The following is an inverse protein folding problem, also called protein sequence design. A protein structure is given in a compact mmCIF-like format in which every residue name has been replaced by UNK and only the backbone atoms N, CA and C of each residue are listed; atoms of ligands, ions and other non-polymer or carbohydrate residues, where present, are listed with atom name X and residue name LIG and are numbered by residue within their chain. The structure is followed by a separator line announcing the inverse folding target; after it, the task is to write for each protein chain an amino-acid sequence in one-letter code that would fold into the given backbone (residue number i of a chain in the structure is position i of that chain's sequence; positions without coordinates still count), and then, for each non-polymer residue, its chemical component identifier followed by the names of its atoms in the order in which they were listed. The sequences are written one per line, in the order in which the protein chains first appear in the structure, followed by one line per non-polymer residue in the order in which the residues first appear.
data_IF_405653835968
#
_entry.id   IF_405653835968
#
_cell.length_a   1.000
_cell.length_b   1.000
_cell.length_c   1.000
_cell.angle_alpha   90.00
_cell.angle_beta   90.00
_cell.angle_gamma   90.00
#
_symmetry.space_group_name_H-M   'P 1'
#
loop_
_entity.id
_entity.type
_entity.pdbx_description
1 polymer ?
#
# COMPACT_ATOMS: atom_id res chain seq x y z
N UNK A 1 14.72 -28.93 -35.21
CA UNK A 1 14.82 -30.57 -34.89
C UNK A 1 16.40 -30.43 -34.71
N UNK A 2 17.26 -30.20 -33.91
CA UNK A 2 18.47 -30.74 -33.43
C UNK A 2 18.86 -30.67 -32.03
N UNK A 3 19.42 -31.88 -31.92
CA UNK A 3 19.21 -32.69 -30.38
C UNK A 3 20.89 -32.06 -29.77
N UNK A 4 21.17 -31.58 -28.30
CA UNK A 4 22.00 -31.41 -27.47
C UNK A 4 21.80 -32.30 -26.32
N UNK A 5 22.16 -33.50 -26.48
CA UNK A 5 22.18 -34.11 -24.79
C UNK A 5 22.67 -33.83 -23.30
N UNK A 6 22.40 -33.52 -22.30
CA UNK A 6 23.05 -32.78 -21.52
C UNK A 6 23.80 -33.94 -20.14
N UNK A 7 25.43 -33.41 -20.20
CA UNK A 7 26.28 -34.59 -19.51
C UNK A 7 25.62 -34.70 -18.27
N UNK A 8 25.47 -35.65 -17.68
CA UNK A 8 25.23 -36.20 -15.73
C UNK A 8 26.55 -35.40 -14.92
N UNK A 9 26.31 -34.30 -13.91
CA UNK A 9 27.26 -34.49 -12.95
C UNK A 9 26.59 -35.11 -11.53
N UNK A 10 27.80 -35.46 -10.92
CA UNK A 10 27.13 -36.25 -10.26
C UNK A 10 27.16 -35.45 -8.48
N UNK A 11 26.35 -35.64 -7.97
CA UNK A 11 25.95 -35.36 -6.81
C UNK A 11 26.62 -36.15 -5.41
N UNK A 12 26.74 -35.50 -4.59
CA UNK A 12 27.84 -36.11 -3.77
C UNK A 12 27.41 -36.02 -2.06
N UNK A 13 27.13 -36.98 -1.17
CA UNK A 13 25.96 -37.14 -0.24
C UNK A 13 26.79 -37.34 1.05
N UNK A 14 26.25 -35.87 1.93
CA UNK A 14 26.83 -35.66 2.86
C UNK A 14 26.15 -36.44 4.30
N UNK A 15 26.73 -37.26 5.24
CA UNK A 15 26.34 -38.11 6.57
C UNK A 15 26.15 -37.47 7.23
N UNK A 16 25.12 -37.68 8.20
CA UNK A 16 24.64 -36.62 9.74
C UNK A 16 26.18 -37.59 10.78
N UNK A 17 26.54 -36.59 11.85
CA UNK A 17 27.04 -37.09 12.82
C UNK A 17 26.29 -37.44 13.82
N UNK A 18 26.49 -38.45 15.34
CA UNK A 18 25.73 -38.64 16.17
C UNK A 18 25.94 -37.61 17.52
N UNK A 19 24.09 -37.41 17.83
CA UNK A 19 24.56 -36.47 19.55
C UNK A 19 25.04 -37.33 20.61
N UNK A 20 25.64 -36.16 20.82
CA UNK A 20 26.12 -36.73 22.18
C UNK A 20 26.08 -35.95 23.39
N UNK A 21 24.69 -36.21 24.39
CA UNK A 21 24.19 -35.88 25.36
C UNK A 21 24.95 -35.95 26.60
N UNK A 22 25.76 -34.37 26.76
CA UNK A 22 26.21 -34.25 28.14
C UNK A 22 25.47 -34.12 29.94
N UNK A 23 25.29 -34.68 30.27
CA UNK A 23 24.25 -34.55 31.87
C UNK A 23 25.17 -34.98 33.27
N UNK A 24 25.83 -33.44 33.62
CA UNK A 24 26.67 -34.01 35.00
C UNK A 24 26.59 -32.62 35.78
N UNK A 25 25.80 -32.72 37.23
CA UNK A 25 25.99 -32.18 38.04
C UNK A 25 25.89 -33.19 39.27
N UNK A 26 27.19 -32.91 40.03
CA UNK A 26 27.49 -33.39 41.45
C UNK A 26 27.10 -32.90 42.67
N UNK A 27 26.66 -33.36 43.56
CA UNK A 27 25.88 -32.73 44.74
C UNK A 27 26.96 -33.37 46.16
N UNK A 28 27.29 -32.38 46.62
CA UNK A 28 28.69 -33.24 47.42
C UNK A 28 27.84 -33.16 49.04
N UNK A 29 28.16 -34.34 49.78
CA UNK A 29 27.51 -33.80 51.08
C UNK A 29 28.26 -34.08 51.97
N UNK A 30 28.06 -33.28 53.23
CA UNK A 30 28.91 -33.79 54.84
C UNK A 30 27.91 -32.42 55.71
N UNK A 31 28.01 -32.12 56.98
CA UNK A 31 27.45 -33.68 58.02
C UNK A 31 26.73 -33.18 59.25
N UNK A 32 25.72 -34.15 59.56
CA UNK A 32 25.70 -34.60 61.15
C UNK A 32 24.98 -33.49 62.01
N UNK A 33 23.98 -33.72 62.04
CA UNK A 33 23.94 -33.80 64.21
C UNK A 33 22.64 -34.64 64.56
N UNK A 34 22.65 -34.92 65.89
CA UNK A 34 22.13 -36.00 66.46
C UNK A 34 21.31 -35.71 67.81
N UNK A 35 19.65 -36.34 67.85
CA UNK A 35 19.35 -36.67 68.86
C UNK A 35 18.20 -35.44 69.03
N UNK A 36 17.00 -35.88 70.35
CA UNK A 36 16.26 -36.85 70.91
C UNK A 36 15.07 -37.24 70.46
N UNK A 37 14.63 -38.60 70.65
CA UNK A 37 13.62 -38.60 70.70
C UNK A 37 12.47 -38.31 71.86
N UNK A 38 11.38 -37.75 72.07
CA UNK A 38 10.63 -38.15 73.19
C UNK A 38 8.95 -38.29 72.68
N UNK A 39 8.71 -39.78 72.94
CA UNK A 39 7.44 -40.20 73.63
C UNK A 39 6.04 -39.37 73.12
N UNK A 40 4.94 -40.18 72.72
CA UNK A 40 3.39 -40.04 72.98
C UNK A 40 3.17 -39.25 72.32
N UNK A 41 1.99 -39.88 71.99
CA UNK A 41 0.12 -38.77 71.19
C UNK A 41 -0.44 -38.09 72.07
N UNK A 42 -1.22 -37.39 71.50
CA UNK A 42 -2.65 -38.25 70.87
C UNK A 42 -2.72 -37.08 69.43
N UNK A 43 -3.93 -38.00 68.66
CA UNK A 43 -4.39 -37.55 67.67
C UNK A 43 -4.83 -36.30 67.10
N UNK A 44 -3.88 -35.38 66.19
CA UNK A 44 -4.72 -34.66 65.55
C UNK A 44 -5.32 -35.45 64.38
N UNK A 45 -6.07 -34.88 63.45
CA UNK A 45 -6.93 -35.88 62.22
C UNK A 45 -6.07 -35.13 61.17
N UNK A 46 -5.05 -36.13 60.30
CA UNK A 46 -4.42 -35.39 59.80
C UNK A 46 -4.88 -34.45 58.52
N UNK A 47 -4.88 -33.09 58.24
CA UNK A 47 -5.18 -32.88 57.73
C UNK A 47 -4.66 -32.76 55.93
N UNK A 48 -5.46 -33.75 55.35
CA UNK A 48 -5.30 -33.55 53.87
C UNK A 48 -5.33 -32.44 53.27
N UNK A 49 -4.32 -32.09 52.82
CA UNK A 49 -3.97 -30.94 51.78
C UNK A 49 -4.13 -31.57 50.35
N UNK A 50 -5.71 -31.42 50.45
CA UNK A 50 -6.38 -31.79 48.80
C UNK A 50 -5.72 -30.68 48.24
N UNK A 51 -4.52 -30.25 47.83
CA UNK A 51 -4.34 -29.76 46.70
C UNK A 51 -5.73 -29.58 45.81
N UNK A 52 -6.82 -28.37 46.52
CA UNK A 52 -7.32 -27.41 45.50
C UNK A 52 -6.33 -26.96 44.00
N UNK A 53 -6.84 -27.61 43.13
CA UNK A 53 -6.28 -27.38 42.04
C UNK A 53 -5.78 -26.11 41.44
N UNK A 54 -4.72 -25.86 42.24
CA UNK A 54 -4.69 -23.98 41.64
C UNK A 54 -3.49 -24.33 40.81
N UNK A 55 -4.38 -24.48 39.03
CA UNK A 55 -4.04 -24.36 37.73
C UNK A 55 -5.07 -23.96 36.84
N UNK A 56 -4.96 -23.25 35.93
CA UNK A 56 -3.95 -22.27 35.36
C UNK A 56 -4.67 -20.78 35.34
N UNK A 57 -4.07 -19.80 36.00
CA UNK A 57 -4.21 -18.23 35.55
C UNK A 57 -4.22 -18.24 34.17
N UNK A 58 -2.70 -18.70 33.32
CA UNK A 58 -2.68 -18.65 31.82
C UNK A 58 -4.13 -19.31 30.95
N UNK A 59 -5.11 -20.55 31.38
CA UNK A 59 -5.85 -21.12 30.51
C UNK A 59 -6.98 -20.14 30.75
N UNK A 60 -7.59 -19.19 31.98
CA UNK A 60 -8.53 -18.58 32.46
C UNK A 60 -8.18 -17.45 30.91
N UNK A 61 -6.93 -17.02 30.82
CA UNK A 61 -6.88 -15.86 29.62
C UNK A 61 -6.96 -16.42 28.51
N UNK A 62 -6.46 -17.81 27.97
CA UNK A 62 -6.60 -18.25 26.54
C UNK A 62 -8.15 -18.15 26.50
N UNK A 63 -8.68 -19.23 27.31
CA UNK A 63 -9.89 -19.24 27.31
C UNK A 63 -11.27 -18.24 27.10
N UNK A 64 -10.61 -16.95 27.49
CA UNK A 64 -11.51 -15.73 27.42
C UNK A 64 -11.17 -15.36 25.96
N UNK A 65 -9.63 -15.04 25.74
CA UNK A 65 -9.26 -14.57 24.52
C UNK A 65 -9.69 -15.22 22.98
N UNK A 66 -9.45 -16.75 23.03
CA UNK A 66 -10.51 -17.83 22.52
C UNK A 66 -12.15 -17.05 21.94
N UNK A 67 -12.51 -16.85 23.02
CA UNK A 67 -13.92 -16.47 23.27
C UNK A 67 -13.90 -15.41 22.19
N UNK A 68 -13.47 -14.18 22.84
CA UNK A 68 -13.62 -13.18 22.16
C UNK A 68 -13.27 -13.38 20.52
N UNK A 69 -12.06 -13.77 19.94
CA UNK A 69 -11.69 -14.13 18.90
C UNK A 69 -13.05 -14.56 18.25
N UNK A 70 -13.53 -15.50 18.70
CA UNK A 70 -14.90 -16.58 18.40
C UNK A 70 -16.30 -15.35 18.15
N UNK A 71 -16.18 -14.36 19.32
CA UNK A 71 -17.34 -13.22 19.17
C UNK A 71 -16.63 -12.27 18.28
N UNK A 72 -15.47 -12.13 17.76
CA UNK A 72 -15.58 -11.18 16.57
C UNK A 72 -15.21 -11.60 15.29
N UNK A 73 -14.95 -13.37 15.09
CA UNK A 73 -14.76 -13.84 13.92
C UNK A 73 -15.96 -13.11 12.90
N UNK A 74 -15.37 -12.86 11.55
CA UNK A 74 -16.32 -12.91 10.56
C UNK A 74 -16.30 -14.35 9.08
N UNK A 75 -17.29 -14.69 8.40
CA UNK A 75 -17.24 -15.17 7.40
C UNK A 75 -17.42 -13.98 6.19
N UNK A 76 -15.91 -14.35 6.08
CA UNK A 76 -15.83 -12.80 4.63
C UNK A 76 -15.25 -13.95 2.84
N UNK A 77 -16.24 -13.16 2.43
CA UNK A 77 -15.95 -13.73 0.61
C UNK A 77 -15.35 -13.09 0.20
N UNK A 78 -14.04 -13.10 -0.55
CA UNK A 78 -13.44 -12.53 -1.65
C UNK A 78 -13.39 -12.88 -2.64
N UNK A 79 -14.30 -11.90 -3.53
CA UNK A 79 -14.49 -11.57 -4.93
C UNK A 79 -12.88 -10.89 -5.48
N UNK A 80 -12.37 -12.28 -6.31
CA UNK A 80 -10.94 -11.11 -6.97
C UNK A 80 -10.01 -11.85 -5.99
N UNK A 81 -9.52 -13.65 -6.19
CA UNK A 81 -8.75 -14.07 -5.62
C UNK A 81 -7.47 -13.98 -6.68
N UNK A 82 -6.88 -12.67 -6.64
CA UNK A 82 -5.67 -12.31 -7.54
C UNK A 82 -4.71 -11.86 -6.22
N UNK A 83 -3.69 -11.40 -6.97
CA UNK A 83 -2.09 -11.14 -5.86
C UNK A 83 -2.91 -10.15 -5.01
N UNK A 84 -3.88 -9.55 -4.41
CA UNK A 84 -4.40 -9.08 -4.10
C UNK A 84 -4.95 -9.22 -2.66
N UNK A 85 -5.86 -9.88 -3.06
CA UNK A 85 -6.92 -10.73 -2.41
C UNK A 85 -6.27 -12.17 -1.62
N UNK A 86 -5.18 -12.76 -2.31
CA UNK A 86 -4.52 -13.73 -1.73
C UNK A 86 -3.36 -12.74 -0.88
N UNK A 87 -3.05 -11.68 -0.89
CA UNK A 87 -1.95 -10.81 0.12
C UNK A 87 -2.90 -10.86 1.12
N UNK A 88 -4.28 -9.95 1.49
CA UNK A 88 -4.92 -10.07 2.48
C UNK A 88 -5.54 -11.42 3.03
N UNK A 89 -5.73 -12.67 2.10
CA UNK A 89 -6.23 -13.51 2.76
C UNK A 89 -5.24 -14.13 3.72
N UNK A 90 -3.78 -14.16 3.56
CA UNK A 90 -2.53 -14.68 4.24
C UNK A 90 -3.30 -14.48 5.83
N UNK A 91 -3.38 -12.65 6.47
CA UNK A 91 -3.59 -12.20 7.12
C UNK A 91 -4.74 -12.77 7.66
N UNK A 92 -6.12 -12.28 6.68
CA UNK A 92 -7.66 -13.08 7.70
C UNK A 92 -7.23 -14.18 8.17
N UNK A 93 -7.06 -15.00 7.63
CA UNK A 93 -7.17 -16.80 7.96
C UNK A 93 -6.75 -16.36 9.53
N UNK A 94 -5.85 -15.96 10.08
CA UNK A 94 -5.45 -16.08 11.52
C UNK A 94 -7.00 -16.05 12.41
N UNK A 95 -7.94 -15.50 11.50
CA UNK A 95 -9.30 -15.70 12.92
C UNK A 95 -10.65 -14.63 12.52
N UNK A 96 -10.55 -15.38 10.95
CA UNK A 96 -11.95 -15.23 10.18
C UNK A 96 -11.84 -16.51 9.62
N UNK A 97 -13.01 -16.91 9.01
CA UNK A 97 -13.44 -18.02 8.28
C UNK A 97 -13.38 -17.15 6.85
N UNK A 98 -12.56 -17.65 5.73
CA UNK A 98 -12.44 -17.10 4.39
C UNK A 98 -13.34 -18.52 2.89
N UNK A 99 -14.17 -17.34 2.85
CA UNK A 99 -14.32 -18.04 1.21
C UNK A 99 -13.49 -16.93 -0.01
N UNK A 100 -13.87 -18.09 -1.08
CA UNK A 100 -13.12 -17.20 -1.97
C UNK A 100 -14.29 -17.34 -3.65
N UNK A 101 -13.95 -16.41 -4.34
CA UNK A 101 -14.55 -16.50 -5.97
C UNK A 101 -13.74 -15.83 -6.81
N UNK A 102 -13.25 -16.25 -7.95
CA UNK A 102 -12.54 -15.90 -8.81
C UNK A 102 -13.22 -15.86 -10.33
N UNK A 103 -12.60 -15.23 -11.28
CA UNK A 103 -12.87 -15.34 -13.17
C UNK A 103 -12.17 -16.40 -13.38
N UNK A 104 -10.68 -16.47 -12.55
CA UNK A 104 -9.68 -17.49 -13.45
C UNK A 104 -9.68 -19.02 -11.37
N UNK A 105 -9.85 -19.67 -12.13
CA UNK A 105 -9.64 -20.85 -11.24
C UNK A 105 -8.69 -20.64 -10.48
N UNK A 106 -9.01 -20.94 -8.96
CA UNK A 106 -7.16 -20.85 -8.04
C UNK A 106 -8.14 -21.89 -6.64
N UNK A 107 -8.77 -22.78 -6.99
CA UNK A 107 -8.72 -23.43 -6.25
C UNK A 107 -7.84 -24.42 -5.56
N UNK A 108 -6.71 -25.10 -5.94
CA UNK A 108 -5.48 -25.41 -5.69
C UNK A 108 -4.75 -24.60 -4.79
N UNK A 109 -5.06 -23.32 -5.05
CA UNK A 109 -3.85 -22.36 -4.24
C UNK A 109 -4.77 -21.69 -3.03
N UNK A 110 -6.14 -21.56 -3.47
CA UNK A 110 -7.27 -21.22 -2.09
C UNK A 110 -6.96 -22.55 -0.98
N UNK A 111 -6.86 -23.70 -1.28
CA UNK A 111 -7.01 -24.96 -0.57
C UNK A 111 -5.52 -25.09 0.21
N UNK A 112 -4.36 -24.89 -0.83
CA UNK A 112 -3.19 -24.72 0.35
C UNK A 112 -2.91 -23.21 1.35
N UNK A 113 -3.82 -22.86 0.87
CA UNK A 113 -4.03 -21.37 1.82
C UNK A 113 -4.76 -21.53 3.18
N UNK A 114 -5.93 -22.40 2.66
CA UNK A 114 -6.98 -23.17 3.80
C UNK A 114 -8.45 -21.98 3.45
N UNK A 115 -8.17 -21.21 2.44
CA UNK A 115 -9.64 -20.78 2.11
C UNK A 115 -10.67 -21.86 0.98
N UNK A 116 -11.66 -21.94 1.26
CA UNK A 116 -12.81 -22.69 0.80
C UNK A 116 -12.93 -21.76 -0.96
N UNK A 117 -12.77 -22.23 -2.24
CA UNK A 117 -13.12 -22.02 -3.62
C UNK A 117 -14.37 -21.93 -3.97
N UNK A 118 -15.03 -21.53 -4.44
CA UNK A 118 -16.03 -21.59 -5.04
C UNK A 118 -16.36 -20.86 -6.48
N UNK A 119 -16.36 -21.70 -7.43
CA UNK A 119 -16.28 -21.57 -8.77
C UNK A 119 -17.41 -20.83 -9.34
N UNK A 120 -18.70 -21.03 -8.70
CA UNK A 120 -19.93 -20.47 -8.98
C UNK A 120 -19.99 -19.27 -7.91
N UNK A 121 -20.49 -17.86 -8.44
CA UNK A 121 -20.95 -17.07 -6.98
C UNK A 121 -22.09 -17.12 -6.73
N UNK A 122 -23.01 -17.96 -6.92
CA UNK A 122 -24.21 -18.32 -6.49
C UNK A 122 -24.10 -19.30 -5.28
N UNK A 123 -23.36 -20.48 -5.42
CA UNK A 123 -22.85 -21.28 -4.51
C UNK A 123 -22.02 -20.55 -3.18
N UNK A 124 -21.18 -19.54 -3.66
CA UNK A 124 -20.88 -18.79 -2.40
C UNK A 124 -21.31 -17.97 -1.65
N UNK A 125 -22.52 -17.39 -2.33
CA UNK A 125 -23.63 -16.48 -1.43
C UNK A 125 -24.30 -17.23 -0.89
N UNK A 126 -24.85 -18.41 -1.03
CA UNK A 126 -25.67 -19.37 -0.46
C UNK A 126 -24.57 -19.77 1.12
N UNK A 127 -23.39 -19.68 1.14
CA UNK A 127 -22.79 -19.76 2.46
C UNK A 127 -23.07 -18.36 3.16
N UNK A 128 -23.64 -17.16 2.71
CA UNK A 128 -24.16 -16.16 3.67
C UNK A 128 -23.29 -15.44 4.26
N UNK A 129 -22.21 -15.16 3.64
CA UNK A 129 -21.14 -14.14 4.05
C UNK A 129 -21.35 -13.09 5.01
N UNK A 130 -20.74 -12.81 5.98
CA UNK A 130 -21.07 -11.44 6.58
C UNK A 130 -20.48 -10.23 5.37
N UNK A 131 -19.25 -10.21 5.06
CA UNK A 131 -18.48 -9.72 4.89
C UNK A 131 -18.63 -10.28 2.86
N UNK A 132 -19.01 -9.25 1.88
CA UNK A 132 -18.13 -9.67 0.67
C UNK A 132 -17.02 -8.24 0.64
N UNK A 133 -15.74 -9.02 0.14
CA UNK A 133 -14.89 -8.20 -0.20
C UNK A 133 -14.36 -8.06 -1.56
N UNK A 134 -14.75 -6.81 -2.37
CA UNK A 134 -14.15 -6.98 -3.64
C UNK A 134 -12.65 -6.34 -3.79
N UNK A 135 -12.10 -7.91 -4.49
CA UNK A 135 -10.31 -7.34 -4.57
C UNK A 135 -9.99 -7.58 -5.99
N UNK A 136 -10.92 -7.48 -6.89
CA UNK A 136 -10.87 -7.39 -8.30
C UNK A 136 -10.05 -5.60 -9.05
N UNK A 137 -9.70 -5.89 -10.57
CA UNK A 137 -9.20 -4.52 -10.75
C UNK A 137 -10.11 -3.56 -10.95
N UNK A 138 -9.84 -2.27 -11.01
CA UNK A 138 -10.91 -1.58 -11.44
C UNK A 138 -12.00 -1.28 -12.07
N UNK A 139 -11.05 -1.64 -13.68
CA UNK A 139 -11.66 -1.72 -15.11
C UNK A 139 -12.98 -2.78 -15.27
N UNK A 140 -13.07 -4.11 -14.00
CA UNK A 140 -13.66 -5.09 -14.34
C UNK A 140 -14.73 -5.25 -13.27
N UNK A 141 -14.97 -4.32 -12.11
CA UNK A 141 -15.52 -4.09 -11.09
C UNK A 141 -16.98 -3.54 -11.06
N UNK A 142 -17.81 -2.90 -12.22
CA UNK A 142 -18.78 -2.69 -12.46
C UNK A 142 -19.84 -4.15 -13.27
N UNK A 143 -18.88 -4.64 -14.30
CA UNK A 143 -19.29 -5.71 -15.03
C UNK A 143 -19.42 -6.89 -14.20
N UNK A 144 -18.36 -7.15 -12.88
CA UNK A 144 -18.86 -8.14 -12.15
C UNK A 144 -19.70 -7.98 -11.49
N UNK A 145 -20.04 -6.61 -10.50
CA UNK A 145 -21.47 -5.88 -10.05
C UNK A 145 -22.80 -6.62 -10.32
N UNK A 146 -22.86 -6.05 -11.78
CA UNK A 146 -23.88 -6.49 -12.20
C UNK A 146 -24.47 -7.85 -12.58
N UNK A 147 -23.50 -8.69 -12.24
CA UNK A 147 -23.57 -10.76 -12.30
C UNK A 147 -23.90 -10.83 -11.38
N UNK A 148 -23.33 -10.53 -9.52
CA UNK A 148 -23.43 -10.87 -8.90
C UNK A 148 -25.05 -11.21 -8.18
N UNK A 149 -24.92 -12.61 -7.39
CA UNK A 149 -26.50 -12.80 -7.42
C UNK A 149 -26.96 -11.93 -6.04
N UNK A 150 -27.28 -10.77 -6.29
CA UNK A 150 -27.46 -10.34 -4.71
C UNK A 150 -28.72 -10.89 -3.17
N UNK A 151 -29.39 -11.55 -4.54
CA UNK A 151 -30.79 -11.68 -3.59
C UNK A 151 -30.20 -13.33 -2.92
N UNK A 152 -29.21 -14.43 -2.92
CA UNK A 152 -29.05 -14.83 -2.31
C UNK A 152 -28.17 -14.72 -0.97
N UNK A 153 -28.04 -13.48 -0.61
CA UNK A 153 -27.32 -12.95 0.48
C UNK A 153 -28.24 -12.39 1.58
N UNK A 154 -28.05 -12.23 2.92
CA UNK A 154 -28.55 -11.87 3.87
C UNK A 154 -28.44 -10.16 3.46
N UNK A 155 -29.70 -9.55 3.83
CA UNK A 155 -30.61 -7.98 3.97
C UNK A 155 -29.29 -6.78 4.69
N UNK A 156 -28.21 -7.63 5.69
CA UNK A 156 -27.38 -6.98 6.30
C UNK A 156 -25.62 -7.41 5.93
N UNK A 157 -26.09 -7.98 4.76
CA UNK A 157 -23.90 -8.14 4.45
C UNK A 157 -23.36 -6.92 4.08
N UNK A 158 -22.10 -7.17 4.76
CA UNK A 158 -21.74 -5.55 4.25
C UNK A 158 -20.26 -5.71 3.11
N UNK A 159 -20.85 -4.80 2.08
CA UNK A 159 -19.96 -4.99 1.16
C UNK A 159 -18.92 -3.91 1.15
N UNK A 160 -17.52 -4.56 0.70
CA UNK A 160 -15.97 -3.64 1.10
C UNK A 160 -14.96 -3.75 -0.05
N UNK A 161 -14.62 -2.75 -0.38
CA UNK A 161 -14.01 -2.55 -1.71
C UNK A 161 -12.67 -2.29 -0.98
N UNK A 162 -11.72 -2.72 -1.40
CA UNK A 162 -10.27 -2.18 -1.93
C UNK A 162 -9.41 -1.86 -3.10
N UNK A 163 -10.19 -0.95 -3.62
CA UNK A 163 -9.50 -0.46 -5.34
C UNK A 163 -8.91 0.59 -4.42
N UNK A 164 -7.78 0.69 -5.82
CA UNK A 164 -7.26 1.99 -5.33
C UNK A 164 -7.68 3.49 -5.90
N UNK A 165 -8.55 3.83 -6.37
CA UNK A 165 -9.42 4.76 -6.30
C UNK A 165 -10.86 4.20 -5.88
N UNK A 166 -11.84 5.78 -5.15
CA UNK A 166 -12.83 5.66 -4.27
C UNK A 166 -14.28 6.21 -4.35
N UNK A 167 -14.29 7.12 -5.07
CA UNK A 167 -15.58 7.94 -5.45
C UNK A 167 -16.25 6.68 -6.52
N UNK A 168 -15.13 6.28 -7.48
CA UNK A 168 -15.71 5.11 -8.32
C UNK A 168 -16.58 3.66 -8.01
N UNK A 169 -15.93 2.96 -7.10
CA UNK A 169 -16.42 1.78 -6.54
C UNK A 169 -17.79 2.31 -5.19
N UNK A 170 -17.54 3.58 -4.53
CA UNK A 170 -18.54 4.17 -3.83
C UNK A 170 -19.95 4.53 -4.64
N UNK A 171 -19.87 5.07 -5.79
CA UNK A 171 -20.99 5.60 -6.66
C UNK A 171 -21.67 4.26 -7.01
N UNK A 172 -20.66 2.85 -7.89
CA UNK A 172 -21.14 1.74 -8.15
C UNK A 172 -22.18 1.10 -7.42
N UNK A 173 -21.55 0.98 -6.21
CA UNK A 173 -22.31 0.34 -5.10
C UNK A 173 -23.91 0.98 -4.11
N UNK A 174 -23.77 2.58 -4.32
CA UNK A 174 -24.79 3.12 -4.18
C UNK A 174 -25.88 2.55 -5.44
N UNK A 175 -25.63 2.69 -6.44
CA UNK A 175 -26.28 2.14 -7.83
C UNK A 175 -26.97 0.87 -7.82
N UNK A 176 -25.94 0.01 -7.74
CA UNK A 176 -25.89 -1.57 -7.70
C UNK A 176 -26.95 -2.33 -6.53
N UNK A 177 -26.26 -1.70 -5.04
CA UNK A 177 -26.50 -2.56 -3.97
C UNK A 177 -27.44 -2.55 -3.33
N UNK A 178 -28.76 -3.13 -2.90
CA UNK A 178 -29.61 -3.09 -2.76
C UNK A 178 -29.67 -1.96 -1.43
N UNK A 179 -30.67 -1.33 -0.72
CA UNK A 179 -30.33 -0.18 -0.05
C UNK A 179 -30.31 -0.26 1.71
N UNK A 180 -30.71 -2.30 1.98
CA UNK A 180 -30.70 -2.69 3.15
C UNK A 180 -28.72 -3.33 3.35
N UNK A 181 -28.40 -3.29 1.93
CA UNK A 181 -26.84 -3.79 2.38
C UNK A 181 -26.17 -2.42 2.98
N UNK A 182 -24.83 -3.04 3.75
CA UNK A 182 -23.91 -2.13 4.37
C UNK A 182 -22.82 -1.76 3.54
N UNK A 183 -22.14 -0.38 3.43
CA UNK A 183 -21.25 -0.18 2.58
C UNK A 183 -19.87 0.52 3.24
N UNK A 184 -19.36 -0.50 2.79
CA UNK A 184 -17.43 0.01 3.65
C UNK A 184 -16.65 0.46 2.00
N UNK A 185 -15.85 1.57 1.94
CA UNK A 185 -15.28 2.00 0.76
C UNK A 185 -13.99 2.17 1.76
N UNK A 186 -12.70 1.22 1.34
CA UNK A 186 -11.54 0.89 1.82
C UNK A 186 -10.36 0.97 0.99
N UNK A 187 -8.86 1.47 1.08
CA UNK A 187 -7.78 1.12 0.86
C UNK A 187 -6.62 1.04 1.59
N UNK A 188 -6.29 0.10 1.84
CA UNK A 188 -5.21 -0.53 2.31
C UNK A 188 -3.71 0.52 1.34
N UNK A 189 -3.26 1.43 2.05
CA UNK A 189 -2.30 1.99 0.84
C UNK A 189 -1.20 1.36 0.56
N UNK A 190 -0.99 -0.40 0.36
CA UNK A 190 0.10 -1.03 0.67
C UNK A 190 0.10 -2.47 -0.32
N UNK A 191 0.50 -2.93 -0.74
CA UNK A 191 0.34 -3.81 -1.64
C UNK A 191 1.54 -5.08 -1.44
N UNK A 192 1.48 -6.17 -1.85
CA UNK A 192 2.42 -7.62 -1.45
C UNK A 192 3.77 -7.21 -1.95
N UNK A 193 4.39 -6.04 -2.06
CA UNK A 193 5.95 -5.69 -2.10
C UNK A 193 5.73 -4.75 -0.66
N UNK A 194 5.06 -4.01 -0.53
CA UNK A 194 5.52 -2.61 0.73
C UNK A 194 4.53 -3.11 1.81
N UNK A 195 3.82 -4.11 1.91
CA UNK A 195 3.58 -4.55 3.07
C UNK A 195 3.70 -6.67 3.57
N UNK A 196 4.93 -6.63 3.09
CA UNK A 196 5.31 -7.96 2.85
C UNK A 196 5.65 -8.42 3.91
N UNK A 197 6.33 -7.37 5.46
CA UNK A 197 7.21 -8.16 6.01
C UNK A 197 5.85 -7.47 7.50
N UNK A 198 5.13 -6.68 7.23
CA UNK A 198 4.71 -6.09 8.65
C UNK A 198 3.74 -5.12 7.69
N UNK A 199 2.09 -4.92 8.50
CA UNK A 199 1.27 -3.58 8.27
C UNK A 199 1.76 -2.29 9.09
N UNK A 200 2.29 -2.28 10.01
CA UNK A 200 2.65 -1.49 11.13
C UNK A 200 3.18 0.09 10.47
N UNK A 201 2.49 0.36 11.37
CA UNK A 201 2.53 2.01 10.45
C UNK A 201 2.15 2.15 8.92
N UNK A 202 1.23 1.33 8.52
CA UNK A 202 1.05 1.57 7.23
C UNK A 202 -0.30 2.17 6.95
N UNK A 203 -0.38 2.98 6.09
CA UNK A 203 -2.03 4.16 6.40
C UNK A 203 -2.99 3.08 5.77
N UNK A 204 -3.82 2.69 6.32
CA UNK A 204 -5.25 2.06 5.88
C UNK A 204 -6.33 3.38 5.77
N UNK A 205 -7.09 3.49 4.78
CA UNK A 205 -8.04 4.49 4.42
C UNK A 205 -9.19 3.77 4.22
N UNK A 206 -10.21 4.46 5.14
CA UNK A 206 -12.03 3.67 4.83
C UNK A 206 -12.54 5.07 5.00
N UNK A 207 -14.04 4.83 4.55
CA UNK A 207 -15.11 5.55 4.24
C UNK A 207 -16.32 4.91 5.00
N UNK A 208 -17.14 5.00 5.80
CA UNK A 208 -18.19 4.29 5.88
C UNK A 208 -19.40 4.89 5.69
N UNK A 209 -19.36 4.57 4.12
CA UNK A 209 -20.44 5.39 3.33
C UNK A 209 -21.67 4.90 3.57
N UNK A 210 -22.30 3.53 3.82
CA UNK A 210 -23.60 3.74 4.34
C UNK A 210 -23.33 2.16 5.32
N UNK A 211 -23.70 2.52 6.59
CA UNK A 211 -23.50 1.58 7.96
C UNK A 211 -24.88 1.75 8.53
N UNK A 212 -25.71 1.09 8.65
CA UNK A 212 -27.19 0.81 9.15
C UNK A 212 -27.22 0.83 10.57
N UNK A 213 -27.94 1.45 11.50
CA UNK A 213 -27.91 1.88 12.93
C UNK A 213 -28.10 0.86 14.05
N UNK A 214 -28.22 -0.47 13.49
CA UNK A 214 -28.53 -1.35 14.42
C UNK A 214 -27.02 -1.88 14.60
N UNK A 215 -26.67 -2.43 16.90
CA UNK A 215 -25.54 -2.72 16.42
C UNK A 215 -25.38 -3.97 16.04
N UNK A 216 -25.57 -4.84 15.53
CA UNK A 216 -24.78 -5.67 14.79
C UNK A 216 -24.21 -5.69 13.56
N UNK A 217 -25.03 -4.10 12.68
CA UNK A 217 -24.32 -3.62 11.56
C UNK A 217 -22.99 -3.04 11.57
N UNK A 218 -23.08 -2.13 13.12
CA UNK A 218 -22.19 -0.90 13.47
C UNK A 218 -21.02 -2.28 13.88
N UNK A 219 -21.02 -3.29 14.52
CA UNK A 219 -20.25 -4.30 15.37
C UNK A 219 -19.72 -5.20 13.73
N UNK A 220 -20.23 -5.57 12.81
CA UNK A 220 -19.86 -6.18 11.93
C UNK A 220 -18.96 -5.12 11.02
N UNK A 221 -18.97 -4.08 10.80
CA UNK A 221 -17.68 -2.85 10.08
C UNK A 221 -16.99 -2.97 10.93
N UNK A 222 -17.09 -2.56 12.25
CA UNK A 222 -15.95 -2.42 13.50
C UNK A 222 -14.82 -3.61 13.27
N UNK A 223 -15.44 -4.65 13.56
CA UNK A 223 -14.82 -6.28 13.35
C UNK A 223 -14.09 -6.53 12.27
N UNK A 224 -14.31 -5.72 11.01
CA UNK A 224 -14.04 -5.79 10.01
C UNK A 224 -12.41 -4.61 9.67
N UNK A 225 -12.70 -3.62 10.40
CA UNK A 225 -11.59 -2.41 10.75
C UNK A 225 -10.65 -2.76 11.58
N UNK A 226 -11.18 -3.56 12.47
CA UNK A 226 -10.11 -3.95 13.69
C UNK A 226 -9.14 -5.05 13.13
N UNK A 227 -9.53 -5.61 11.73
CA UNK A 227 -8.71 -6.55 11.32
C UNK A 227 -7.17 -5.92 10.77
N UNK A 228 -7.02 -4.75 10.29
CA UNK A 228 -6.30 -3.70 10.33
C UNK A 228 -5.72 -2.94 11.26
N UNK A 229 -6.68 -2.95 12.18
CA UNK A 229 -5.81 -1.93 13.39
C UNK A 229 -5.03 -2.79 14.37
N UNK A 230 -5.68 -4.22 14.14
CA UNK A 230 -4.89 -5.51 15.23
C UNK A 230 -3.51 -5.79 14.79
N UNK A 231 -3.60 -5.54 13.06
CA UNK A 231 -2.01 -5.71 12.48
C UNK A 231 -0.90 -4.59 12.25
N UNK A 232 -1.55 -2.93 13.12
CA UNK A 232 -0.79 -2.19 13.76
C UNK A 232 -0.87 -1.02 12.66
N UNK A 233 -2.15 -1.28 11.39
CA UNK A 233 -2.42 0.04 10.51
C UNK A 233 -2.61 1.40 11.41
N UNK A 234 -2.26 2.32 10.38
CA UNK A 234 -2.64 3.57 10.78
C UNK A 234 -3.81 3.97 9.96
N UNK A 235 -4.82 3.78 11.24
CA UNK A 235 -6.26 3.70 10.39
C UNK A 235 -6.75 5.51 10.25
N UNK A 236 -7.35 5.73 8.90
CA UNK A 236 -7.33 7.25 8.72
C UNK A 236 -8.95 7.35 7.91
N UNK A 237 -9.77 7.13 8.70
CA UNK A 237 -10.90 7.64 7.84
C UNK A 237 -11.26 8.85 7.17
N UNK A 238 -11.46 9.09 5.93
CA UNK A 238 -11.65 9.96 5.55
C UNK A 238 -12.87 10.08 3.92
N UNK A 239 -13.54 10.81 3.34
CA UNK A 239 -14.50 10.25 2.41
C UNK A 239 -13.73 10.46 0.67
N UNK A 240 -14.49 9.28 0.24
CA UNK A 240 -13.72 8.82 -1.24
C UNK A 240 -13.31 10.13 -2.14
N UNK A 241 -14.00 11.18 -1.61
CA UNK A 241 -13.64 12.55 -2.62
C UNK A 241 -12.38 12.87 -2.50
N UNK A 242 -12.02 13.13 -0.89
CA UNK A 242 -10.84 13.74 -0.44
C UNK A 242 -9.61 12.66 -0.37
N UNK A 243 -10.06 11.06 -0.31
CA UNK A 243 -9.13 10.12 -0.70
C UNK A 243 -8.81 10.40 -1.98
N UNK A 244 -9.45 10.26 -3.20
CA UNK A 244 -9.35 10.36 -4.85
C UNK A 244 -8.35 11.84 -5.49
N UNK A 245 -8.59 12.89 -4.27
CA UNK A 245 -8.03 14.26 -4.26
C UNK A 245 -6.75 13.75 -3.85
N UNK A 246 -6.08 13.48 -2.58
CA UNK A 246 -5.18 13.24 -2.45
C UNK A 246 -4.60 11.84 -2.97
N UNK A 247 -5.05 10.62 -3.45
CA UNK A 247 -4.40 9.68 -4.32
C UNK A 247 -3.77 10.13 -5.42
N UNK A 248 -4.48 11.33 -6.40
CA UNK A 248 -3.90 11.76 -7.73
C UNK A 248 -2.69 12.31 -7.42
N UNK A 249 -2.53 13.02 -6.48
CA UNK A 249 -1.45 14.04 -6.15
C UNK A 249 0.20 13.58 -5.52
N UNK A 250 -0.20 12.02 -4.85
CA UNK A 250 0.22 11.10 -4.20
C UNK A 250 0.74 9.73 -5.11
N UNK A 251 -0.27 8.89 -5.34
CA UNK A 251 -0.01 7.59 -5.61
C UNK A 251 0.32 7.64 -7.04
N UNK A 252 -1.05 8.16 -7.54
CA UNK A 252 -1.30 8.81 -9.30
C UNK A 252 0.19 9.15 -9.78
N UNK A 253 0.89 10.23 -9.49
CA UNK A 253 2.02 10.53 -9.28
C UNK A 253 3.16 9.86 -9.39
N UNK A 254 3.31 9.11 -8.19
CA UNK A 254 4.22 8.24 -8.08
C UNK A 254 4.25 7.10 -8.67
N UNK A 255 3.21 6.09 -9.37
CA UNK A 255 3.50 5.33 -10.28
C UNK A 255 3.56 5.67 -11.85
N UNK A 256 3.07 6.66 -12.08
CA UNK A 256 3.65 7.96 -13.37
C UNK A 256 4.74 7.84 -13.23
N UNK A 257 5.87 8.54 -12.05
CA UNK A 257 7.12 8.71 -12.19
C UNK A 257 7.63 7.01 -12.36
N UNK A 258 7.57 6.46 -11.50
CA UNK A 258 8.07 4.56 -11.63
C UNK A 258 8.00 4.02 -12.90
N UNK A 259 6.78 4.28 -13.79
CA UNK A 259 6.56 4.02 -15.43
C UNK A 259 7.17 4.94 -16.18
N UNK A 260 7.33 6.01 -15.68
CA UNK A 260 8.52 7.00 -16.72
C UNK A 260 10.06 6.23 -17.02
N UNK A 261 10.49 5.86 -15.57
CA UNK A 261 11.87 5.57 -15.28
C UNK A 261 11.89 4.32 -15.79
N UNK A 262 11.00 3.53 -15.31
CA UNK A 262 11.22 1.95 -16.24
C UNK A 262 11.30 1.91 -17.89
N UNK A 263 10.81 3.07 -18.17
CA UNK A 263 10.23 2.80 -19.56
C UNK A 263 11.77 4.19 -20.29
N UNK A 264 11.94 4.90 -18.99
CA UNK A 264 13.45 5.45 -19.45
C UNK A 264 14.77 4.52 -19.46
N UNK A 265 14.55 3.29 -18.74
CA UNK A 265 15.73 2.01 -18.82
C UNK A 265 16.31 2.24 -17.64
N UNK A 266 16.01 2.89 -16.44
CA UNK A 266 17.65 2.78 -15.21
C UNK A 266 17.71 1.71 -15.11
N UNK A 267 19.57 1.35 -15.54
CA UNK A 267 20.04 0.50 -14.60
C UNK A 267 20.96 0.95 -13.82
N UNK A 268 21.25 0.00 -12.88
CA UNK A 268 21.86 0.05 -11.56
C UNK A 268 23.59 0.23 -12.12
N UNK A 269 24.02 1.02 -11.40
CA UNK A 269 25.61 1.56 -11.62
C UNK A 269 26.48 1.05 -10.17
N UNK A 270 28.01 1.09 -10.07
CA UNK A 270 28.68 1.14 -9.19
C UNK A 270 28.81 2.38 -8.60
N UNK A 271 28.58 3.64 -9.04
CA UNK A 271 28.05 5.08 -8.31
C UNK A 271 27.06 5.45 -8.13
N UNK A 272 25.81 4.57 -7.95
CA UNK A 272 24.79 5.19 -7.53
C UNK A 272 24.55 5.54 -6.64
N UNK A 273 23.80 6.75 -6.09
CA UNK A 273 23.78 7.64 -5.17
C UNK A 273 22.72 6.96 -4.38
N UNK A 274 22.45 7.45 -2.77
CA UNK A 274 21.17 6.91 -2.18
C UNK A 274 20.12 7.50 -3.12
N UNK A 275 20.04 8.65 -3.34
CA UNK A 275 19.02 9.32 -4.15
C UNK A 275 18.17 8.75 -5.68
N UNK A 276 19.52 7.81 -5.86
CA UNK A 276 19.41 6.96 -7.43
C UNK A 276 18.92 5.81 -7.13
N UNK A 277 19.20 4.56 -6.11
CA UNK A 277 18.89 3.94 -5.31
C UNK A 277 17.40 3.89 -5.04
N UNK A 278 17.08 5.12 -4.54
CA UNK A 278 15.54 5.41 -4.13
C UNK A 278 14.68 5.34 -5.34
N UNK A 279 15.24 5.53 -6.67
CA UNK A 279 14.41 5.86 -8.07
C UNK A 279 14.12 4.24 -8.29
N UNK A 280 15.60 3.32 -8.20
CA UNK A 280 15.80 1.85 -8.75
C UNK A 280 14.75 1.08 -7.92
N UNK A 281 14.68 1.42 -6.71
CA UNK A 281 13.54 0.94 -5.37
C UNK A 281 11.64 1.42 -5.84
N UNK A 282 11.76 2.23 -6.30
CA UNK A 282 10.49 3.28 -7.20
C UNK A 282 10.55 2.16 -7.74
N UNK A 283 10.98 1.99 -9.15
CA UNK A 283 10.63 1.11 -9.94
C UNK A 283 10.07 -0.14 -9.98
N UNK A 284 10.71 -0.93 -9.63
CA UNK A 284 10.73 -2.24 -8.78
C UNK A 284 9.37 -2.07 -7.72
N UNK A 285 8.92 -1.33 -7.07
CA UNK A 285 8.22 -1.37 -6.51
C UNK A 285 6.84 -0.87 -7.63
N UNK A 286 6.72 -0.57 -8.51
CA UNK A 286 5.65 0.12 -9.22
C UNK A 286 5.53 -0.86 -10.60
N UNK A 287 6.60 -1.64 -10.43
CA UNK A 287 6.73 -2.92 -11.97
C UNK A 287 5.88 -4.06 -11.52
N UNK A 288 5.64 -4.59 -10.39
CA UNK A 288 5.00 -5.74 -9.89
C UNK A 288 3.74 -5.09 -10.11
N UNK A 289 2.97 -4.09 -10.25
CA UNK A 289 1.89 -3.99 -10.80
C UNK A 289 1.30 -3.98 -11.96
N UNK A 290 -0.09 -4.06 -12.42
CA UNK A 290 -0.41 -4.37 -13.64
C UNK A 290 -0.74 -3.01 -14.48
N UNK A 291 -0.63 -2.80 -15.53
CA UNK A 291 -0.79 -1.76 -16.35
C UNK A 291 -2.17 -1.34 -16.51
N UNK A 292 -3.30 -2.20 -16.15
CA UNK A 292 -4.67 -2.23 -16.13
C UNK A 292 -5.01 -1.50 -14.55
N UNK A 293 -3.71 -1.60 -13.73
CA UNK A 293 -4.08 -0.87 -12.20
C UNK A 293 -3.98 0.60 -12.56
N UNK A 294 -2.71 0.75 -13.43
CA UNK A 294 -2.16 2.11 -13.68
C UNK A 294 -3.02 2.50 -14.48
N UNK A 295 -3.92 2.46 -15.20
CA UNK A 295 -4.82 2.81 -16.29
C UNK A 295 -5.84 2.75 -15.42
N UNK A 296 -6.12 1.86 -14.75
CA UNK A 296 -7.33 2.30 -13.76
C UNK A 296 -7.49 3.80 -12.71
N UNK A 297 -6.60 3.87 -12.17
CA UNK A 297 -6.13 4.90 -11.58
C UNK A 297 -6.44 6.30 -12.33
N UNK A 298 -5.63 6.36 -13.55
CA UNK A 298 -5.84 7.80 -14.50
C UNK A 298 -7.03 7.75 -15.20
N UNK A 299 -8.35 6.46 -15.27
CA UNK A 299 -9.59 6.60 -15.93
C UNK A 299 -10.75 6.78 -14.61
N UNK A 300 -10.18 6.69 -13.33
CA UNK A 300 -11.14 6.36 -12.42
C UNK A 300 -10.97 7.45 -11.54
N UNK A 301 -10.11 8.19 -11.63
CA UNK A 301 -9.73 9.50 -10.67
C UNK A 301 -9.84 10.90 -11.63
N UNK A 302 -11.11 11.48 -11.19
CA UNK A 302 -11.06 12.69 -11.97
C UNK A 302 -10.21 13.70 -11.81
N UNK A 303 -9.47 13.42 -10.86
CA UNK A 303 -8.36 14.41 -10.22
C UNK A 303 -6.82 14.46 -11.18
N UNK A 304 -6.71 13.33 -11.64
CA UNK A 304 -5.35 12.78 -12.23
C UNK A 304 -4.73 13.09 -13.56
N UNK A 305 -5.89 13.72 -14.15
CA UNK A 305 -5.42 14.52 -15.48
C UNK A 305 -4.76 15.96 -14.99
N UNK A 306 -5.24 16.78 -14.10
CA UNK A 306 -4.51 17.64 -13.80
C UNK A 306 -3.49 17.63 -13.17
N UNK A 307 -2.91 16.18 -12.91
CA UNK A 307 -1.58 16.01 -12.03
C UNK A 307 -1.17 15.30 -12.67
N UNK A 308 -1.11 14.93 -14.08
CA UNK A 308 -0.61 14.50 -15.29
C UNK A 308 0.02 15.68 -16.69
N UNK A 309 -0.50 16.65 -16.14
CA UNK A 309 -0.68 17.83 -16.85
C UNK A 309 0.55 18.87 -16.45
N UNK A 310 0.07 18.52 -15.12
CA UNK A 310 1.13 19.75 -13.88
C UNK A 310 2.62 19.06 -13.85
N UNK A 311 2.49 17.80 -14.16
CA UNK A 311 4.23 17.16 -14.00
C UNK A 311 4.64 17.53 -15.55
N UNK A 312 3.80 17.46 -16.89
CA UNK A 312 4.48 17.37 -18.24
C UNK A 312 4.63 18.97 -17.89
N UNK A 313 4.10 19.99 -17.44
CA UNK A 313 4.65 21.51 -17.13
C UNK A 313 5.82 21.59 -16.42
N UNK A 314 6.07 20.76 -15.33
CA UNK A 314 7.36 20.92 -14.36
C UNK A 314 8.24 20.09 -15.31
N UNK A 315 8.36 19.12 -16.00
CA UNK A 315 9.18 18.66 -16.87
C UNK A 315 9.77 19.43 -18.13
N UNK A 316 8.97 20.11 -19.01
CA UNK A 316 9.26 20.95 -19.80
C UNK A 316 9.60 22.90 -19.34
N UNK A 317 9.31 23.18 -18.22
CA UNK A 317 9.96 23.88 -17.31
C UNK A 317 11.37 23.86 -17.46
N UNK A 318 12.11 22.81 -16.42
CA UNK A 318 13.15 22.51 -15.94
C UNK A 318 13.73 21.91 -17.23
N UNK A 319 13.54 21.55 -18.42
CA UNK A 319 14.09 21.44 -19.45
C UNK A 319 14.18 23.05 -20.72
N UNK A 320 13.39 23.93 -20.07
CA UNK A 320 13.51 25.26 -20.39
C UNK A 320 14.83 26.33 -19.45
N UNK A 321 14.50 25.37 -18.56
CA UNK A 321 15.63 26.36 -17.49
C UNK A 321 17.47 26.23 -17.97
N UNK A 322 17.31 25.14 -18.31
CA UNK A 322 18.83 24.12 -18.54
C UNK A 322 19.00 24.96 -19.85
N UNK A 323 18.56 25.02 -21.10
CA UNK A 323 18.46 25.19 -22.60
C UNK A 323 18.32 26.70 -22.52
N UNK A 324 17.79 27.16 -21.95
CA UNK A 324 18.08 28.88 -21.73
C UNK A 324 19.36 29.87 -20.61
N UNK A 325 19.93 29.07 -19.65
CA UNK A 325 21.07 28.67 -19.23
C UNK A 325 22.30 28.39 -20.23
N UNK A 326 22.09 27.21 -21.15
CA UNK A 326 23.29 26.66 -21.98
C UNK A 326 23.34 27.78 -23.56
N UNK A 327 22.26 28.59 -23.84
CA UNK A 327 22.00 29.26 -24.90
C UNK A 327 22.88 30.83 -23.94
N UNK A 328 22.81 31.27 -23.22
CA UNK A 328 23.22 32.10 -22.58
C UNK A 328 24.89 32.17 -22.46
N UNK A 329 25.45 31.14 -21.96
CA UNK A 329 26.63 30.51 -22.15
C UNK A 329 27.65 30.81 -23.19
N UNK A 330 26.93 29.45 -24.05
CA UNK A 330 27.24 30.01 -25.67
C UNK A 330 26.74 31.36 -25.92
N UNK A 331 25.99 32.46 -26.06
CA UNK A 331 26.07 33.52 -26.62
C UNK A 331 27.42 34.33 -25.92
N UNK A 332 27.60 34.20 -24.92
CA UNK A 332 28.83 34.83 -23.98
C UNK A 332 30.04 34.40 -24.30
N UNK A 333 30.35 32.63 -24.75
CA UNK A 333 31.35 32.47 -25.80
C UNK A 333 31.43 32.46 -26.93
N UNK A 334 30.62 32.92 -27.93
CA UNK A 334 30.89 33.17 -29.42
C UNK A 334 30.94 34.85 -29.72
N UNK A 335 30.11 35.57 -28.92
CA UNK A 335 30.14 37.22 -29.09
C UNK A 335 31.06 37.74 -28.12
N UNK A 336 31.58 37.10 -27.30
CA UNK A 336 32.79 37.31 -25.94
C UNK A 336 31.73 38.54 -24.94
N UNK A 337 32.75 39.34 -24.07
CA UNK A 337 32.25 40.26 -23.52
C UNK A 337 31.74 41.17 -23.81
N UNK A 338 31.31 41.54 -24.73
CA UNK A 338 30.98 42.73 -26.05
C UNK A 338 30.77 44.02 -24.87
N UNK A 339 30.42 44.17 -24.09
CA UNK A 339 30.62 45.48 -22.48
C UNK A 339 31.93 46.35 -23.15
N UNK A 340 32.83 45.66 -22.75
CA UNK A 340 34.24 46.23 -23.38
C UNK A 340 34.58 47.16 -24.55
N UNK A 341 33.84 46.71 -26.29
CA UNK A 341 33.74 47.03 -26.72
C UNK A 341 32.83 48.44 -27.49
N UNK A 342 32.07 48.33 -26.97
CA UNK A 342 30.60 48.74 -26.83
C UNK A 342 30.95 50.64 -26.26
N UNK A 343 31.46 50.77 -25.90
CA UNK A 343 31.76 52.22 -24.64
C UNK A 343 33.35 52.00 -25.14
N UNK A 344 33.75 52.01 -25.89
CA UNK A 344 35.04 52.27 -26.91
C UNK A 344 34.82 53.04 -28.26
N UNK A 345 33.52 52.15 -28.66
CA UNK A 345 33.13 52.55 -29.93
C UNK A 345 31.89 53.91 -29.43
N UNK A 346 31.88 54.24 -28.69
CA UNK A 346 31.03 55.01 -28.11
C UNK A 346 31.65 56.34 -27.95
N UNK A 347 32.99 56.38 -27.19
CA UNK A 347 33.93 57.44 -27.13
C UNK A 347 34.62 57.57 -28.42
N UNK A 348 35.17 56.82 -29.24
CA UNK A 348 35.62 56.90 -30.34
C UNK A 348 35.19 57.86 -31.62
N UNK A 349 33.27 57.32 -31.29
CA UNK A 349 32.78 58.29 -32.61
C UNK A 349 32.43 59.47 -31.98
N UNK A 350 32.26 59.98 -30.31
CA UNK A 350 32.22 61.45 -29.37
C UNK A 350 33.73 62.18 -29.61
N UNK A 351 34.47 61.49 -29.92
CA UNK A 351 36.31 62.09 -30.22
C UNK A 351 36.26 62.58 -31.36
N UNK A 352 35.45 61.70 -32.26
CA UNK A 352 35.51 62.36 -34.22
C UNK A 352 34.28 63.07 -34.48
N UNK A 353 33.58 63.31 -33.67
CA UNK A 353 32.69 64.44 -34.03
C UNK A 353 32.64 65.39 -33.03
N UNK A 354 33.93 65.47 -32.28
CA UNK A 354 34.15 66.81 -31.80
C UNK A 354 35.17 68.14 -32.42
N UNK A 355 35.09 68.58 -33.20
CA UNK A 355 35.39 69.71 -33.62
C UNK A 355 34.65 70.64 -35.40
N UNK A 356 33.78 71.11 -35.38
CA UNK A 356 33.40 71.81 -36.20
C UNK A 356 32.14 72.93 -35.42
N UNK A 357 32.34 74.29 -36.12
CA UNK A 357 32.07 75.13 -35.21
C UNK A 357 30.53 76.08 -36.43
N UNK A 358 29.77 76.52 -35.41
CA UNK A 358 29.05 77.31 -35.39
C UNK A 358 27.99 77.87 -36.51
N UNK A 359 26.67 77.37 -37.25
CA UNK A 359 25.84 78.74 -36.94
C UNK A 359 24.71 78.88 -36.60
N UNK A 360 23.85 79.59 -35.95
CA UNK A 360 22.47 80.10 -35.53
C UNK A 360 21.43 80.66 -36.70
N UNK A 361 20.39 81.00 -36.67
CA UNK A 361 19.08 80.19 -36.25
C UNK A 361 18.10 79.49 -36.96
N UNK A 362 17.10 79.78 -37.26
CA UNK A 362 15.73 80.51 -36.99
C UNK A 362 14.69 80.10 -36.35
N UNK A 363 13.45 80.43 -35.59
CA UNK A 363 12.47 79.66 -35.43
C UNK A 363 11.76 80.37 -36.49
N UNK A 364 10.12 78.92 -36.08
CA UNK A 364 8.93 79.49 -36.43
C UNK A 364 7.69 78.70 -35.56
N UNK A 365 6.50 79.08 -35.52
CA UNK A 365 5.46 79.26 -33.97
C UNK A 365 4.64 77.60 -34.71
N UNK A 366 3.66 77.50 -33.90
CA UNK A 366 2.42 76.68 -34.12
C UNK A 366 2.05 75.46 -33.25
N UNK A 367 1.61 75.31 -32.59
CA UNK A 367 0.11 74.62 -32.21
C UNK A 367 -0.12 73.47 -33.12
N UNK A 368 -1.24 72.68 -32.63
CA UNK A 368 -1.95 72.55 -31.62
C UNK A 368 -2.57 71.46 -31.25
N UNK A 369 -2.99 71.01 -29.80
CA UNK A 369 -4.10 69.78 -29.32
C UNK A 369 -5.22 68.61 -30.34
N UNK A 370 -4.59 67.46 -29.97
CA UNK A 370 -4.75 66.89 -29.23
C UNK A 370 -5.79 65.77 -28.91
N UNK A 371 -5.61 64.88 -27.63
CA UNK A 371 -6.38 63.50 -27.31
C UNK A 371 -5.85 62.28 -27.37
#
# INVERSE_FOLDING_TARGET
MLIFSPTTIRSVNPQPLPYLSFSHSISLPLPLTSLPTPSKSPHFPSFHINCIDAAQPFDYESHLKNRYIQSTSLKIAIIGFGNFGQFLSKTFLRHHTLLAHSRTNYADLANHLGVSFYADPHDLFEQHPDVVLLSTSILSTETLLQKLPFQRLRRNTLFVDVLSVKEFPRNLFLKYLPPDFDILCTHPMFGPESGKTSWAGLPFVYDKVRIGDEESRIKRCDNFLDIFEKEGCRMVEMSCMEHDKYAAGSQFVTHTMGRVLEKFGLESSPINTKGYETLLNLVENTKGDSFDLYYGLFMYNQNALEQLERLDMAFESIKKDLFGRLHQVYRKQLFGDNNGEVEKKRSLAQQLLGNGSLTEPPLDNVRQDGS
#
